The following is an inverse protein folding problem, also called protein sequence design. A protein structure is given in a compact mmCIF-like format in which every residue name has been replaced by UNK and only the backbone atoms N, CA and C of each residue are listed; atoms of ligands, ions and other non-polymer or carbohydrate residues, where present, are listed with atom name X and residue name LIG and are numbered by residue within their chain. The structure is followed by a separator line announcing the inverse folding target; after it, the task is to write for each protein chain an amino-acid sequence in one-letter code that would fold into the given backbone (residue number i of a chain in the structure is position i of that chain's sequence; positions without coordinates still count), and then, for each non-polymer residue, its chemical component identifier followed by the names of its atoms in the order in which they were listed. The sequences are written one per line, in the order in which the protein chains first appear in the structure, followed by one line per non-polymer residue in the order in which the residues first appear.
data_IF_229083788025
#
_entry.id   IF_229083788025
#
_cell.length_a   1.000
_cell.length_b   1.000
_cell.length_c   1.000
_cell.angle_alpha   90.00
_cell.angle_beta   90.00
_cell.angle_gamma   90.00
#
_symmetry.space_group_name_H-M   'P 1'
#
loop_
_entity.id
_entity.type
_entity.pdbx_description
1 polymer ?
#
# COMPACT_ATOMS: atom_id res chain seq x y z
N UNK A 1 15.26 -35.84 3.82
CA UNK A 1 14.06 -34.38 3.73
C UNK A 1 13.34 -34.67 4.85
N UNK A 2 12.66 -33.12 5.38
CA UNK A 2 12.18 -32.82 6.62
C UNK A 2 11.37 -31.84 5.99
N UNK A 3 9.70 -32.82 5.98
CA UNK A 3 8.94 -32.59 5.89
C UNK A 3 8.21 -31.61 7.03
N UNK A 4 8.34 -30.39 6.77
CA UNK A 4 7.05 -29.97 8.28
C UNK A 4 6.02 -30.70 8.22
N UNK A 5 5.74 -30.60 9.50
CA UNK A 5 4.55 -31.26 9.78
C UNK A 5 3.09 -30.74 9.15
N UNK A 6 2.07 -31.85 8.82
CA UNK A 6 0.84 -31.44 8.25
C UNK A 6 -0.14 -30.11 8.91
N UNK A 7 -0.24 -28.95 8.40
CA UNK A 7 -0.63 -27.86 9.08
C UNK A 7 -2.37 -28.24 9.38
N UNK A 8 -2.70 -27.21 10.32
CA UNK A 8 -4.46 -27.40 10.33
C UNK A 8 -5.18 -26.94 9.29
N UNK A 9 -5.94 -27.70 9.11
CA UNK A 9 -7.18 -27.68 8.13
C UNK A 9 -8.79 -27.39 8.98
N UNK A 10 -8.86 -25.78 8.83
CA UNK A 10 -10.44 -25.88 8.80
C UNK A 10 -11.43 -24.90 8.15
N UNK A 11 -12.80 -26.01 8.14
CA UNK A 11 -13.74 -25.73 7.28
C UNK A 11 -14.38 -23.82 7.70
N UNK A 12 -14.28 -23.56 6.45
CA UNK A 12 -14.66 -21.82 6.01
C UNK A 12 -16.40 -22.49 5.69
N UNK A 13 -16.93 -23.22 4.86
CA UNK A 13 -17.80 -23.65 4.04
C UNK A 13 -17.91 -24.97 4.20
N UNK A 14 -18.91 -25.51 3.53
CA UNK A 14 -19.14 -27.03 2.79
C UNK A 14 -18.36 -28.04 1.80
N UNK A 15 -17.42 -26.42 1.40
CA UNK A 15 -17.16 -27.08 -0.31
C UNK A 15 -15.58 -26.43 0.45
N UNK A 16 -15.53 -25.63 1.60
CA UNK A 16 -14.27 -24.32 1.50
C UNK A 16 -13.48 -24.78 2.51
N UNK A 17 -12.26 -24.96 2.26
CA UNK A 17 -11.21 -25.56 3.66
C UNK A 17 -10.03 -24.45 3.68
N UNK A 18 -10.41 -23.79 5.10
CA UNK A 18 -8.79 -22.61 5.05
C UNK A 18 -7.94 -23.55 5.96
N UNK A 19 -6.31 -23.29 5.50
CA UNK A 19 -5.56 -23.62 6.27
C UNK A 19 -5.04 -22.57 7.47
N UNK A 20 -3.97 -22.94 8.72
CA UNK A 20 -3.19 -21.91 9.05
C UNK A 20 -2.26 -21.21 8.56
N UNK A 21 -2.08 -21.82 7.19
CA UNK A 21 -1.27 -20.71 6.31
C UNK A 21 -2.24 -19.50 5.59
N UNK A 22 -3.41 -20.24 4.77
CA UNK A 22 -4.32 -19.12 4.10
C UNK A 22 -4.75 -17.96 4.93
N UNK A 23 -4.77 -18.35 6.72
CA UNK A 23 -5.04 -17.27 7.41
C UNK A 23 -3.80 -16.75 7.64
N UNK A 24 -2.88 -17.01 7.84
CA UNK A 24 -1.55 -16.21 8.39
C UNK A 24 -1.29 -15.30 6.73
N UNK A 25 -1.06 -15.76 5.58
CA UNK A 25 -1.01 -14.77 4.41
C UNK A 25 -2.42 -14.03 4.54
N UNK A 26 -3.72 -14.09 4.53
CA UNK A 26 -4.27 -13.00 4.59
C UNK A 26 -4.23 -12.07 5.82
N UNK A 27 -3.83 -12.36 6.96
CA UNK A 27 -3.49 -11.09 7.91
C UNK A 27 -2.29 -10.48 7.48
N UNK A 28 -0.94 -11.55 7.23
CA UNK A 28 -0.09 -10.67 6.04
C UNK A 28 -0.62 -9.20 5.21
N UNK A 29 -1.57 -9.95 4.06
CA UNK A 29 -1.75 -9.15 2.75
C UNK A 29 -2.52 -8.16 3.40
N UNK A 30 -3.33 -7.99 4.54
CA UNK A 30 -4.33 -7.00 5.65
C UNK A 30 -3.31 -6.02 6.51
N UNK A 31 -2.39 -6.24 6.95
CA UNK A 31 -1.26 -5.60 7.52
C UNK A 31 -0.25 -4.92 7.18
N UNK A 32 0.35 -5.49 6.05
CA UNK A 32 1.12 -5.27 5.41
C UNK A 32 1.09 -3.67 4.53
N UNK A 33 0.06 -3.25 4.23
CA UNK A 33 0.23 -2.00 3.28
C UNK A 33 -0.02 -1.23 4.34
N UNK A 34 -0.14 -1.29 5.52
CA UNK A 34 0.05 0.10 6.25
C UNK A 34 1.24 -0.16 6.93
N UNK A 35 1.55 -1.15 6.95
CA UNK A 35 3.28 -1.23 7.47
C UNK A 35 4.44 -0.72 6.35
N UNK A 36 4.23 -1.13 5.11
CA UNK A 36 4.66 -0.91 4.36
C UNK A 36 4.55 0.68 3.45
N UNK A 37 3.44 1.25 3.71
CA UNK A 37 3.57 2.72 2.90
C UNK A 37 2.80 3.80 4.08
N UNK A 38 3.19 3.63 5.33
CA UNK A 38 2.54 4.51 6.04
C UNK A 38 2.32 5.59 5.87
N UNK A 39 3.17 6.54 5.34
CA UNK A 39 2.84 8.09 4.55
C UNK A 39 1.76 8.08 3.96
N UNK A 40 1.12 7.28 3.46
CA UNK A 40 0.61 7.60 2.24
C UNK A 40 -1.03 7.43 3.76
N UNK A 41 -0.86 6.70 4.26
CA UNK A 41 -2.38 7.24 5.38
C UNK A 41 -2.05 8.18 6.28
N UNK A 42 -0.79 8.38 6.54
CA UNK A 42 -0.69 10.12 7.26
C UNK A 42 -1.23 11.19 6.24
N UNK A 43 -0.89 11.19 5.22
CA UNK A 43 -1.20 12.13 3.65
C UNK A 43 -2.85 12.05 4.12
N UNK A 44 -3.50 11.21 3.62
CA UNK A 44 -4.70 11.16 3.74
C UNK A 44 -5.81 11.04 5.50
N UNK A 45 -5.15 11.11 6.20
CA UNK A 45 -5.43 11.42 7.83
C UNK A 45 -4.82 12.70 8.23
N UNK A 46 -4.50 13.66 7.17
CA UNK A 46 -4.34 15.36 7.36
C UNK A 46 -3.04 15.47 8.51
N UNK A 47 -2.27 14.08 8.72
CA UNK A 47 -1.41 13.82 9.75
C UNK A 47 -0.22 14.53 8.89
N UNK A 48 0.03 14.58 7.64
CA UNK A 48 1.25 14.88 6.86
C UNK A 48 1.19 15.17 5.61
N UNK A 49 1.73 16.76 5.66
CA UNK A 49 1.28 17.76 4.27
C UNK A 49 1.69 16.79 2.42
N UNK A 50 2.69 15.95 2.51
CA UNK A 50 2.59 15.26 2.04
C UNK A 50 4.21 14.44 2.28
N UNK A 51 4.35 12.78 1.15
CA UNK A 51 5.39 12.31 1.34
C UNK A 51 5.96 11.65 -0.43
N UNK A 52 6.69 11.52 0.06
CA UNK A 52 7.41 10.47 -1.27
C UNK A 52 7.66 8.88 -0.57
N UNK A 53 7.35 7.59 -1.45
CA UNK A 53 7.11 6.17 -1.42
C UNK A 53 8.01 5.42 -2.33
N UNK A 54 8.67 4.77 -1.81
CA UNK A 54 9.39 3.85 -2.84
C UNK A 54 9.52 2.39 -2.42
N UNK A 55 8.36 2.10 -2.97
CA UNK A 55 7.81 0.46 -2.37
C UNK A 55 7.08 -0.04 -3.66
N UNK A 56 6.69 -1.30 -4.00
CA UNK A 56 6.09 -2.29 -4.69
C UNK A 56 4.46 -1.87 -5.16
N UNK A 57 4.22 -1.87 -6.53
CA UNK A 57 2.96 -1.64 -6.68
C UNK A 57 1.75 -2.08 -5.88
N UNK A 58 1.91 -3.25 -5.69
CA UNK A 58 1.10 -3.86 -4.44
C UNK A 58 1.11 -3.73 -3.29
N UNK A 59 1.72 -3.10 -2.86
CA UNK A 59 2.20 -2.50 -1.12
C UNK A 59 1.40 -1.54 -0.98
N UNK A 60 1.28 -1.01 -2.37
CA UNK A 60 0.75 0.65 -2.63
C UNK A 60 -0.76 1.20 -2.61
N UNK A 61 -1.09 -0.11 -3.56
CA UNK A 61 -2.93 -0.12 -4.17
C UNK A 61 -3.49 0.60 -3.43
N UNK A 62 -4.11 -0.43 -2.07
CA UNK A 62 -4.79 -0.29 -0.87
C UNK A 62 -4.77 1.39 -0.14
N UNK A 63 -3.34 1.66 -0.89
CA UNK A 63 -3.20 3.14 0.69
C UNK A 63 -3.46 3.97 -0.20
N UNK A 64 -3.26 3.79 -1.65
CA UNK A 64 -3.38 5.00 -2.54
C UNK A 64 -5.02 5.20 -2.90
N UNK A 65 -5.59 3.90 -2.75
CA UNK A 65 -7.04 4.45 -3.02
C UNK A 65 -7.45 5.40 -1.94
N UNK A 66 -7.32 4.47 -0.66
CA UNK A 66 -7.55 5.10 0.81
C UNK A 66 -6.90 6.69 0.67
N UNK A 67 -5.89 7.24 0.23
CA UNK A 67 -5.69 8.72 0.25
C UNK A 67 -6.55 9.53 -0.77
N UNK A 68 -6.88 8.70 -1.92
CA UNK A 68 -7.23 9.52 -2.62
C UNK A 68 -9.12 9.86 -2.37
N UNK A 69 -9.72 9.15 -1.46
CA UNK A 69 -10.79 8.98 -1.15
C UNK A 69 -10.60 9.95 -0.37
N UNK A 70 -9.47 10.21 1.05
CA UNK A 70 -9.30 11.52 1.58
C UNK A 70 -8.74 12.39 1.02
N UNK A 71 -9.15 12.60 -0.21
CA UNK A 71 -8.48 14.04 -1.35
C UNK A 71 -7.10 14.05 -1.66
N UNK A 72 -6.30 13.28 -1.00
CA UNK A 72 -5.00 13.38 -1.18
C UNK A 72 -4.64 12.97 -2.41
N UNK A 73 -3.72 14.17 -3.30
CA UNK A 73 -2.86 13.93 -4.41
C UNK A 73 -2.53 13.18 -4.96
N UNK A 74 -1.97 12.31 -5.65
CA UNK A 74 -1.36 10.88 -5.93
C UNK A 74 -0.76 10.93 -7.60
N UNK A 75 0.53 10.82 -7.32
CA UNK A 75 1.87 11.34 -8.65
C UNK A 75 2.82 10.15 -8.46
N UNK A 76 3.11 10.19 -9.72
CA UNK A 76 4.57 9.46 -10.18
C UNK A 76 5.71 10.42 -9.64
N UNK A 77 6.66 9.75 -8.89
CA UNK A 77 7.89 10.82 -8.49
C UNK A 77 8.65 11.83 -9.87
N UNK A 78 8.24 10.94 -10.70
CA UNK A 78 8.90 12.04 -12.00
C UNK A 78 7.95 13.23 -11.85
N UNK A 79 6.79 12.96 -11.19
CA UNK A 79 5.95 14.33 -11.51
C UNK A 79 4.68 13.97 -12.97
N UNK A 80 4.27 12.65 -13.46
CA UNK A 80 3.33 11.97 -14.05
C UNK A 80 2.39 11.68 -13.65
N UNK A 81 1.71 11.39 -13.92
CA UNK A 81 0.14 11.24 -13.02
C UNK A 81 0.83 8.93 -12.89
N UNK A 82 0.49 9.26 -11.57
CA UNK A 82 0.64 7.53 -11.25
C UNK A 82 0.32 6.58 -12.23
N UNK A 83 0.90 5.44 -12.31
CA UNK A 83 0.65 4.09 -12.69
C UNK A 83 1.66 2.98 -11.65
N UNK A 84 1.49 1.70 -12.01
CA UNK A 84 2.05 0.23 -11.33
C UNK A 84 3.53 0.34 -12.16
N UNK A 85 4.12 1.18 -13.12
CA UNK A 85 5.27 1.61 -13.61
C UNK A 85 6.11 2.39 -12.69
N UNK A 86 5.54 3.50 -12.55
CA UNK A 86 6.24 4.53 -11.43
C UNK A 86 6.99 4.44 -10.94
N UNK A 87 8.35 4.84 -10.99
CA UNK A 87 9.78 4.59 -10.19
C UNK A 87 9.93 4.87 -8.41
N UNK A 88 8.92 5.93 -8.41
CA UNK A 88 8.39 6.07 -6.66
C UNK A 88 6.89 6.60 -6.86
N UNK A 89 6.46 7.23 -5.61
CA UNK A 89 5.13 7.71 -5.70
C UNK A 89 5.20 8.68 -4.51
N UNK A 90 4.21 9.67 -5.56
CA UNK A 90 3.96 11.10 -4.26
C UNK A 90 3.12 11.09 -3.85
N UNK A 91 3.10 10.95 -2.70
CA UNK A 91 1.32 11.78 -2.17
C UNK A 91 1.47 13.09 -1.28
N UNK A 92 0.44 13.57 -1.91
CA UNK A 92 0.10 15.24 -1.11
C UNK A 92 -1.43 16.00 -1.12
N UNK A 93 -1.33 16.76 -0.19
CA UNK A 93 -2.29 17.22 0.14
C UNK A 93 -2.70 18.18 -0.39
N UNK A 94 -2.38 18.90 -1.07
CA UNK A 94 -2.21 19.89 -2.27
C UNK A 94 -0.96 19.36 -3.51
N UNK A 95 -2.12 20.08 -4.69
CA UNK A 95 -1.45 20.22 -6.38
C UNK A 95 -0.26 20.86 -5.93
N UNK A 96 0.31 22.25 -5.03
CA UNK A 96 1.16 22.97 -4.63
C UNK A 96 2.25 22.49 -4.06
N UNK A 97 2.00 21.78 -3.16
CA UNK A 97 2.88 20.79 -2.25
C UNK A 97 3.38 19.36 -3.28
N UNK A 98 2.82 19.12 -3.86
CA UNK A 98 2.87 17.92 -4.58
C UNK A 98 3.80 18.28 -5.45
N UNK A 99 3.52 18.95 -6.47
CA UNK A 99 4.42 19.85 -7.08
C UNK A 99 5.71 20.22 -6.91
N UNK A 100 5.94 21.14 -5.57
CA UNK A 100 7.37 21.00 -4.66
C UNK A 100 8.11 19.82 -4.51
N UNK A 101 7.29 19.06 -4.15
CA UNK A 101 8.50 17.36 -3.71
C UNK A 101 8.20 16.83 -5.10
N UNK A 102 7.91 16.61 -6.05
CA UNK A 102 8.31 16.40 -7.61
C UNK A 102 9.62 16.82 -8.06
N UNK A 103 9.83 18.22 -7.75
CA UNK A 103 10.53 19.18 -7.87
C UNK A 103 12.21 19.07 -7.46
N UNK A 104 12.27 18.10 -6.15
CA UNK A 104 12.92 18.02 -5.47
C UNK A 104 13.20 16.56 -5.50
N UNK A 105 12.47 15.72 -6.06
CA UNK A 105 13.03 14.16 -6.62
C UNK A 105 13.62 13.90 -7.98
N UNK A 106 13.38 15.40 -9.06
CA UNK A 106 14.22 14.84 -10.22
C UNK A 106 15.71 15.57 -10.21
#
# INVERSE_FOLDING_TARGET
MIGSPPGTISAEGDRDYVTELDVAIQYQIRDHPHRATPGLAWVGEGRTGACVILAKPWDLAADIVMAREACAEVYSSDGGTYSSESPGTVAASSSSLGERLVSLTR
#
